data_IF_946117986623
#
_entry.id   IF_946117986623
#
_cell.length_a   1.000
_cell.length_b   1.000
_cell.length_c   1.000
_cell.angle_alpha   90.00
_cell.angle_beta   90.00
_cell.angle_gamma   90.00
#
_symmetry.space_group_name_H-M   'P 1'
#
loop_
_entity.id
_entity.type
_entity.pdbx_description
1 polymer ?
#
# COMPACT_ATOMS: atom_id res chain seq x y z
N UNK A 1 -5.36 -15.69 -24.11
CA UNK A 1 -4.47 -14.78 -23.65
C UNK A 1 -5.15 -13.52 -23.57
N UNK A 2 -4.35 -13.26 -22.10
CA UNK A 2 -5.47 -11.98 -21.60
C UNK A 2 -5.76 -10.72 -22.14
N UNK A 3 -6.65 -10.22 -22.61
CA UNK A 3 -7.48 -9.02 -23.01
C UNK A 3 -7.52 -7.82 -21.94
N UNK A 4 -6.45 -7.35 -22.47
CA UNK A 4 -6.59 -5.95 -22.21
C UNK A 4 -7.84 -5.11 -22.62
N UNK A 5 -9.00 -5.12 -22.20
CA UNK A 5 -9.61 -3.91 -22.47
C UNK A 5 -8.91 -2.79 -21.89
N UNK A 6 -9.03 -2.08 -22.65
CA UNK A 6 -9.16 -0.17 -21.98
C UNK A 6 -10.46 0.20 -21.84
N UNK A 7 -10.82 0.60 -20.30
CA UNK A 7 -11.83 1.39 -20.61
C UNK A 7 -11.46 2.75 -19.38
N UNK A 8 -10.89 3.78 -19.78
CA UNK A 8 -11.18 5.29 -19.37
C UNK A 8 -12.71 5.91 -19.95
N UNK A 9 -13.53 6.50 -19.40
CA UNK A 9 -12.72 7.66 -18.60
C UNK A 9 -13.69 7.99 -17.59
N UNK A 10 -13.72 9.10 -16.60
CA UNK A 10 -14.94 9.90 -15.83
C UNK A 10 -14.89 9.99 -14.32
N UNK A 11 -14.34 10.23 -13.62
CA UNK A 11 -14.65 9.92 -11.89
C UNK A 11 -13.50 10.41 -11.45
N UNK A 12 -13.24 11.34 -11.33
CA UNK A 12 -12.12 11.83 -9.90
C UNK A 12 -13.35 12.21 -8.94
N UNK A 13 -13.69 10.38 -8.31
CA UNK A 13 -13.99 9.74 -7.41
C UNK A 13 -13.29 10.37 -6.10
N UNK A 14 -13.75 11.45 -5.64
CA UNK A 14 -13.89 12.22 -4.51
C UNK A 14 -13.48 10.73 -3.20
N UNK A 15 -12.88 10.71 -2.97
CA UNK A 15 -12.05 9.16 -1.90
C UNK A 15 -13.55 9.53 -0.96
N UNK A 16 -14.80 9.67 -0.86
CA UNK A 16 -15.42 9.93 -0.04
C UNK A 16 -15.54 8.72 1.23
N UNK A 17 -14.74 8.84 1.98
CA UNK A 17 -14.37 8.43 3.36
C UNK A 17 -13.77 7.06 2.53
N UNK A 18 -12.05 7.14 3.04
CA UNK A 18 -11.08 6.06 3.25
C UNK A 18 -11.31 6.24 4.71
N UNK A 19 -11.81 5.33 5.23
CA UNK A 19 -12.38 4.95 6.55
C UNK A 19 -11.18 3.83 7.41
N UNK A 20 -10.02 3.61 6.71
CA UNK A 20 -9.11 2.76 6.90
C UNK A 20 -7.78 3.10 6.03
N UNK A 21 -7.55 3.97 6.09
CA UNK A 21 -5.96 4.08 5.42
C UNK A 21 -5.15 4.70 6.31
N UNK A 22 -4.13 3.71 6.28
CA UNK A 22 -2.85 3.94 7.23
C UNK A 22 -1.90 4.55 6.21
N UNK A 23 -0.69 5.02 7.19
CA UNK A 23 0.07 6.12 5.88
C UNK A 23 1.33 5.69 6.85
N UNK A 24 2.42 5.74 6.41
CA UNK A 24 3.84 5.62 6.53
C UNK A 24 4.95 6.27 5.75
N UNK A 25 5.83 6.79 6.36
CA UNK A 25 6.45 8.30 5.44
C UNK A 25 8.23 7.12 5.65
N UNK A 26 8.01 6.63 4.69
CA UNK A 26 9.28 5.96 4.44
C UNK A 26 10.51 6.69 3.79
N UNK A 27 11.55 6.36 3.48
CA UNK A 27 13.02 6.89 3.35
C UNK A 27 12.57 7.12 1.62
N UNK A 28 11.99 6.29 0.93
CA UNK A 28 11.70 5.73 -0.71
C UNK A 28 10.39 7.02 -0.87
N UNK A 29 9.55 6.97 -0.12
CA UNK A 29 8.24 8.04 -0.07
C UNK A 29 6.91 7.48 0.77
N UNK A 30 6.35 7.80 0.25
CA UNK A 30 5.24 7.69 1.49
C UNK A 30 4.15 6.34 1.01
N UNK A 31 4.32 5.87 1.62
CA UNK A 31 3.75 4.51 1.52
C UNK A 31 2.04 4.45 2.54
N UNK A 32 1.05 3.87 1.66
CA UNK A 32 -0.25 3.75 2.13
C UNK A 32 -0.88 2.28 2.46
N UNK A 33 -1.19 1.96 3.28
CA UNK A 33 -2.45 0.98 3.24
C UNK A 33 -3.79 1.33 3.12
N UNK A 34 -4.68 0.99 1.64
CA UNK A 34 -5.75 1.59 1.56
C UNK A 34 -7.08 0.62 1.66
N UNK A 35 -8.14 0.54 2.09
CA UNK A 35 -9.04 -0.50 2.12
C UNK A 35 -9.74 0.15 0.56
N UNK A 36 -9.40 -0.89 -0.27
CA UNK A 36 -9.84 -0.70 -1.83
C UNK A 36 -11.47 -1.45 -2.05
N UNK A 37 -12.44 -0.84 -1.71
CA UNK A 37 -13.72 -1.15 -2.13
C UNK A 37 -14.35 -1.74 -3.13
N UNK A 38 -13.56 -1.82 -4.69
CA UNK A 38 -13.86 -2.21 -5.55
C UNK A 38 -13.32 -4.06 -5.65
N UNK A 39 -12.01 -4.24 -5.21
CA UNK A 39 -11.67 -5.47 -4.55
C UNK A 39 -12.11 -6.14 -3.30
N UNK A 40 -12.42 -5.43 -2.69
CA UNK A 40 -12.75 -6.00 -1.34
C UNK A 40 -11.55 -5.95 -0.49
N UNK A 41 -10.21 -5.69 -0.57
CA UNK A 41 -9.33 -5.98 -0.04
C UNK A 41 -8.28 -4.45 0.45
N UNK A 42 -6.83 -4.86 0.90
CA UNK A 42 -6.39 -3.60 1.53
C UNK A 42 -5.47 -3.57 0.42
N UNK A 43 -5.34 -2.80 -0.47
CA UNK A 43 -3.87 -1.88 -1.39
C UNK A 43 -2.89 -1.60 -0.70
N UNK A 44 -1.70 -2.12 -1.33
CA UNK A 44 -0.45 -1.34 -0.47
C UNK A 44 0.46 -0.61 -1.70
N UNK A 45 0.54 0.96 -1.34
CA UNK A 45 0.58 1.79 -2.22
C UNK A 45 1.41 2.65 -1.96
N UNK A 46 2.34 2.36 -2.90
CA UNK A 46 4.00 3.21 -2.24
C UNK A 46 4.48 3.95 -3.74
N UNK A 47 4.63 5.24 -3.24
CA UNK A 47 4.82 6.27 -4.10
C UNK A 47 3.37 6.41 -4.79
N UNK A 48 2.39 6.35 -5.00
CA UNK A 48 1.09 6.23 -6.01
C UNK A 48 1.02 5.20 -6.86
N UNK A 49 1.90 4.00 -6.53
CA UNK A 49 1.97 2.60 -7.45
C UNK A 49 1.06 2.01 -6.26
N UNK A 50 0.36 1.00 -6.88
CA UNK A 50 -0.41 -0.09 -5.73
C UNK A 50 0.64 -1.74 -6.00
N UNK A 51 1.24 -2.15 -5.50
CA UNK A 51 2.40 -3.44 -5.33
C UNK A 51 1.48 -4.44 -4.79
N UNK A 52 0.31 -4.39 -4.57
CA UNK A 52 -0.59 -5.73 -4.15
C UNK A 52 -1.79 -5.33 -3.78
N UNK A 53 -2.53 -6.87 -3.04
CA UNK A 53 -3.77 -6.59 -2.72
C UNK A 53 -3.72 -7.61 -1.52
N UNK A 54 -4.02 -7.00 -0.38
CA UNK A 54 -3.70 -8.43 0.58
C UNK A 54 -5.30 -7.99 1.30
N UNK A 55 -5.82 -9.30 2.11
CA UNK A 55 -6.95 -9.38 2.98
C UNK A 55 -6.72 -9.14 4.04
N UNK A 56 -5.82 -8.17 4.64
CA UNK A 56 -5.68 -7.54 5.62
C UNK A 56 -4.54 -6.14 5.88
N UNK A 57 -5.32 -4.89 6.30
CA UNK A 57 -3.78 -4.02 6.28
C UNK A 57 -2.88 -4.60 7.29
N UNK A 58 -2.73 -5.72 7.95
CA UNK A 58 -1.83 -6.20 8.73
C UNK A 58 -0.84 -6.87 8.09
N UNK A 59 -1.38 -7.53 7.23
CA UNK A 59 -0.60 -8.65 5.99
C UNK A 59 0.01 -7.63 5.34
N UNK A 60 -0.50 -6.16 4.97
CA UNK A 60 -0.03 -5.92 3.77
C UNK A 60 1.36 -5.28 4.67
N UNK A 61 1.08 -4.72 6.30
CA UNK A 61 2.57 -4.16 7.03
C UNK A 61 3.29 -5.22 6.41
N UNK A 62 3.43 -6.18 7.28
CA UNK A 62 3.90 -7.61 7.43
C UNK A 62 5.14 -7.64 6.40
N UNK A 63 4.57 -7.38 4.70
CA UNK A 63 5.06 -7.76 3.44
C UNK A 63 6.19 -6.49 3.56
N UNK A 64 5.86 -5.00 4.19
CA UNK A 64 6.63 -3.83 4.43
C UNK A 64 7.51 -4.58 5.09
N UNK A 65 7.42 -4.63 6.44
CA UNK A 65 8.45 -5.01 7.39
C UNK A 65 9.30 -6.12 6.57
N UNK A 66 9.18 -7.33 6.25
CA UNK A 66 10.05 -7.79 5.90
C UNK A 66 10.85 -8.04 4.13
N UNK A 67 10.37 -6.68 4.34
CA UNK A 67 11.07 -6.50 2.70
C UNK A 67 10.22 -6.95 1.17
N UNK A 68 9.29 -7.59 1.32
CA UNK A 68 8.66 -9.12 -0.14
C UNK A 68 7.87 -7.89 -0.01
N UNK A 69 8.09 -6.79 -1.00
CA UNK A 69 6.69 -5.34 -1.09
C UNK A 69 6.98 -5.82 -2.40
N UNK A 70 7.37 -6.44 -3.41
CA UNK A 70 7.10 -5.98 -4.84
C UNK A 70 7.97 -4.49 -5.63
N UNK A 71 8.12 -3.51 -4.44
CA UNK A 71 8.74 -2.94 -4.84
C UNK A 71 10.11 -3.14 -4.69
N UNK A 72 11.37 -2.94 -5.58
CA UNK A 72 12.60 -3.23 -5.45
C UNK A 72 13.14 -1.55 -5.01
N UNK A 73 12.98 -1.18 -5.24
CA UNK A 73 13.93 0.48 -4.12
C UNK A 73 12.87 0.07 -2.77
N UNK A 74 12.38 -0.37 -1.80
CA UNK A 74 12.21 -0.86 -1.05
C UNK A 74 12.63 -2.24 -0.36
N UNK A 75 12.54 -2.82 -1.29
CA UNK A 75 12.74 -4.40 -1.07
C UNK A 75 14.49 -4.74 -1.34
N UNK A 76 15.48 -4.15 -1.77
CA UNK A 76 16.42 -3.56 -1.56
C UNK A 76 17.33 -3.16 -0.34
N UNK A 77 16.34 -2.51 0.48
CA UNK A 77 17.04 -1.66 1.78
C UNK A 77 16.82 -2.96 2.67
N UNK A 78 16.34 -4.13 2.91
CA UNK A 78 16.69 -4.95 3.77
C UNK A 78 17.85 -5.60 4.18
N UNK A 79 17.47 -5.36 5.67
CA UNK A 79 19.07 -5.35 6.52
C UNK A 79 19.67 -4.17 6.59
N UNK A 80 19.43 -2.82 5.66
CA UNK A 80 20.14 -1.24 5.34
C UNK A 80 19.03 -0.13 6.31
N UNK A 81 17.85 -0.28 6.32
CA UNK A 81 17.29 0.59 7.17
C UNK A 81 16.94 -0.20 8.44
N UNK A 82 17.11 0.78 9.92
CA UNK A 82 16.54 0.64 11.38
C UNK A 82 15.13 0.90 11.39
N UNK A 83 14.87 1.88 10.66
CA UNK A 83 13.06 2.47 10.81
C UNK A 83 12.30 2.01 10.18
N UNK A 84 12.26 0.64 9.59
CA UNK A 84 10.73 0.25 8.96
C UNK A 84 10.01 -0.22 9.81
N UNK A 85 8.57 -0.36 9.80
CA UNK A 85 8.08 -0.54 10.82
C UNK A 85 7.31 -1.76 10.95
N UNK A 86 7.42 -2.60 12.22
CA UNK A 86 7.43 -3.90 12.50
C UNK A 86 6.30 -4.46 12.75
N UNK A 87 5.01 -3.67 12.44
CA UNK A 87 3.37 -3.67 12.46
C UNK A 87 2.80 -2.41 12.23
N UNK A 88 1.68 -2.73 12.00
CA UNK A 88 0.54 -2.22 11.78
C UNK A 88 0.42 -0.80 12.72
N UNK A 89 0.51 -1.14 13.99
CA UNK A 89 0.76 0.17 15.45
C UNK A 89 1.33 1.24 14.73
N UNK A 90 2.63 1.04 13.98
CA UNK A 90 3.15 2.26 13.78
C UNK A 90 3.22 3.03 13.07
N UNK A 91 1.82 2.57 11.87
CA UNK A 91 1.24 3.64 10.66
C UNK A 91 0.58 4.42 11.25
N UNK A 92 0.49 5.66 10.33
CA UNK A 92 -0.30 6.74 11.33
C UNK A 92 -1.77 6.09 10.70
N UNK A 93 -2.77 6.17 11.26
CA UNK A 93 -4.00 6.05 11.07
C UNK A 93 -4.68 7.44 10.82
N UNK A 94 -4.92 7.72 9.02
CA UNK A 94 -5.70 8.41 8.61
C UNK A 94 -7.16 8.74 8.87
N UNK A 95 -7.56 9.82 9.69
CA UNK A 95 -9.00 9.92 10.02
C UNK A 95 -9.58 10.89 9.13
#
# INVERSE_FOLDING_TARGET
MFSCVETQPHGAGELQGVKDMYIYKSPIGLMKIIFDRNVGKFALVINGTCYGHYHSAVAAADDVYVHETGCNDWDLLDGDILDSPSDISEWERAR
#
